data_IF_144362366848
#
_entry.id   IF_144362366848
#
_cell.length_a   1.000
_cell.length_b   1.000
_cell.length_c   1.000
_cell.angle_alpha   90.00
_cell.angle_beta   90.00
_cell.angle_gamma   90.00
#
_symmetry.space_group_name_H-M   'P 1'
#
loop_
_entity.id
_entity.type
_entity.pdbx_description
1 polymer ?
#
# COMPACT_ATOMS: atom_id res chain seq x y z
N UNK A 1 11.46 -3.92 18.80
CA UNK A 1 9.73 -4.11 18.86
C UNK A 1 9.37 -3.77 17.25
N UNK A 2 8.28 -3.94 16.77
CA UNK A 2 7.98 -4.06 15.65
C UNK A 2 6.43 -3.59 15.50
N UNK A 3 5.74 -2.61 15.04
CA UNK A 3 4.51 -1.99 14.70
C UNK A 3 4.23 -2.55 13.22
N UNK A 4 3.27 -3.27 13.28
CA UNK A 4 2.91 -3.40 11.10
C UNK A 4 1.38 -2.96 11.62
N UNK A 5 0.72 -1.63 11.25
CA UNK A 5 -0.19 -1.33 11.09
C UNK A 5 -0.81 -2.06 10.24
N UNK A 6 -2.06 -1.78 9.87
CA UNK A 6 -3.43 -1.95 8.84
C UNK A 6 -3.53 -0.96 8.65
N UNK A 7 -3.49 -0.40 7.55
CA UNK A 7 -4.22 0.99 7.35
C UNK A 7 -5.48 1.46 7.45
N UNK A 8 -6.40 2.43 7.77
CA UNK A 8 -7.72 2.66 7.39
C UNK A 8 -8.36 1.89 6.39
N UNK A 9 -9.49 1.34 6.69
CA UNK A 9 -10.29 0.27 5.29
C UNK A 9 -9.15 -1.19 4.89
N UNK A 10 -8.45 -1.13 5.83
CA UNK A 10 -7.98 -2.54 5.60
C UNK A 10 -7.42 -3.68 6.86
N UNK A 11 -7.96 -4.86 6.89
CA UNK A 11 -7.62 -6.21 7.66
C UNK A 11 -8.08 -5.78 8.49
N UNK A 12 -7.53 -5.64 9.65
CA UNK A 12 -8.47 -5.03 11.23
C UNK A 12 -8.57 -3.86 11.49
N UNK A 13 -8.10 -2.79 10.66
CA UNK A 13 -8.67 -1.68 10.97
C UNK A 13 -9.73 -1.13 10.25
N UNK A 14 -10.54 -0.46 10.91
CA UNK A 14 -11.91 0.04 10.41
C UNK A 14 -12.13 0.97 9.35
N UNK A 15 -13.41 0.17 8.41
CA UNK A 15 -14.02 0.65 7.58
C UNK A 15 -14.18 2.45 7.81
N UNK A 16 -13.78 3.38 6.85
CA UNK A 16 -14.30 4.75 6.78
C UNK A 16 -15.81 4.91 6.92
N UNK A 17 -16.48 6.17 6.96
CA UNK A 17 -17.41 6.64 6.94
C UNK A 17 -17.93 7.22 5.56
N UNK A 18 -16.71 7.69 5.81
CA UNK A 18 -16.53 9.03 4.28
C UNK A 18 -15.68 8.47 3.43
N UNK A 19 -15.59 7.50 2.38
CA UNK A 19 -14.62 7.55 1.76
C UNK A 19 -13.32 8.46 1.05
N UNK A 20 -13.92 9.87 0.54
CA UNK A 20 -13.09 10.75 1.17
C UNK A 20 -12.01 10.65 1.99
N UNK A 21 -11.84 9.79 2.72
CA UNK A 21 -10.85 9.94 3.84
C UNK A 21 -9.60 8.68 3.49
N UNK A 22 -10.24 7.90 2.76
CA UNK A 22 -9.03 7.30 1.55
C UNK A 22 -7.54 7.79 1.09
N UNK A 23 -7.04 8.66 1.83
CA UNK A 23 -5.83 9.48 1.07
C UNK A 23 -5.01 9.41 1.44
N UNK A 24 -3.66 9.55 1.39
CA UNK A 24 -2.71 9.86 1.98
C UNK A 24 -1.93 10.24 2.77
N UNK A 25 -2.41 11.61 2.78
CA UNK A 25 -2.01 12.51 4.34
C UNK A 25 -3.11 12.29 5.32
N UNK A 26 -4.13 11.63 4.84
CA UNK A 26 -4.99 11.15 6.29
C UNK A 26 -4.72 9.41 7.01
N UNK A 27 -3.56 8.83 5.80
CA UNK A 27 -2.93 7.73 6.46
C UNK A 27 -1.90 8.27 7.51
N UNK A 28 -1.12 9.27 6.62
CA UNK A 28 0.24 10.03 7.70
C UNK A 28 -0.66 10.35 8.83
N UNK A 29 -2.01 11.09 9.15
CA UNK A 29 -2.54 10.76 10.37
C UNK A 29 -2.63 10.15 11.63
N UNK A 30 -3.04 8.85 10.42
CA UNK A 30 -3.68 7.64 11.79
C UNK A 30 -1.89 7.45 12.48
N UNK A 31 -1.60 7.32 11.18
CA UNK A 31 0.23 6.86 11.82
C UNK A 31 0.89 7.41 12.84
N UNK A 32 0.89 9.26 12.71
CA UNK A 32 0.84 10.02 13.94
C UNK A 32 0.52 9.88 15.06
N UNK A 33 -0.79 9.95 15.04
CA UNK A 33 -1.63 9.14 16.29
C UNK A 33 -1.46 8.02 17.28
N UNK A 34 -1.04 6.87 15.66
CA UNK A 34 -0.71 5.53 16.40
C UNK A 34 0.48 5.84 17.45
N UNK A 35 1.75 6.25 16.46
CA UNK A 35 2.96 6.97 17.20
C UNK A 35 2.79 7.45 18.71
N UNK A 36 1.78 8.09 18.79
CA UNK A 36 1.58 9.09 19.91
C UNK A 36 1.41 8.25 20.98
N UNK A 37 0.07 7.22 20.61
CA UNK A 37 -0.51 6.10 21.26
C UNK A 37 0.51 5.34 22.08
N UNK A 38 1.36 4.78 21.36
CA UNK A 38 2.50 3.97 21.99
C UNK A 38 3.59 4.33 22.31
N UNK A 39 3.62 5.89 22.19
CA UNK A 39 4.82 6.69 23.25
C UNK A 39 6.07 6.41 22.41
N UNK A 40 6.05 6.47 20.79
CA UNK A 40 7.08 6.66 20.05
C UNK A 40 7.69 7.48 19.24
N UNK A 41 8.94 8.32 20.19
CA UNK A 41 9.61 9.43 19.68
C UNK A 41 9.64 9.78 18.46
N UNK A 42 10.43 8.29 17.99
CA UNK A 42 11.08 7.58 16.67
C UNK A 42 11.10 6.79 15.94
N UNK A 43 11.05 6.59 14.81
CA UNK A 43 10.96 4.91 13.94
C UNK A 43 11.73 4.82 13.03
N UNK A 44 12.25 4.04 12.57
CA UNK A 44 12.34 3.53 11.12
C UNK A 44 11.01 2.91 10.70
N UNK A 45 11.06 3.68 9.83
CA UNK A 45 9.46 3.50 8.99
C UNK A 45 10.49 2.30 7.76
N UNK A 46 9.67 1.14 7.39
CA UNK A 46 9.50 0.48 6.21
C UNK A 46 8.19 0.17 5.66
N UNK A 47 7.97 0.92 4.58
CA UNK A 47 7.24 1.46 3.66
C UNK A 47 7.28 0.73 2.21
N UNK A 48 6.29 -0.63 1.95
CA UNK A 48 5.91 -0.53 0.42
C UNK A 48 5.11 0.36 -0.60
N UNK A 49 5.63 0.50 -1.65
CA UNK A 49 4.25 1.22 -2.63
C UNK A 49 4.20 2.28 -1.63
N UNK A 50 2.24 2.24 -1.16
CA UNK A 50 1.76 3.36 -0.25
C UNK A 50 2.57 3.79 0.92
N UNK A 51 2.61 2.36 1.55
CA UNK A 51 3.75 2.48 2.78
C UNK A 51 5.14 3.00 2.80
N UNK A 52 5.51 3.08 1.53
CA UNK A 52 6.45 4.41 1.70
C UNK A 52 6.37 5.77 1.02
N UNK A 53 5.44 6.09 0.25
CA UNK A 53 4.80 7.23 0.24
C UNK A 53 4.31 8.10 1.41
N UNK A 54 3.70 7.43 2.20
CA UNK A 54 3.23 7.52 3.48
C UNK A 54 4.16 7.91 4.39
N UNK A 55 5.67 6.91 4.20
CA UNK A 55 6.86 7.19 5.21
C UNK A 55 7.23 8.51 4.64
N UNK A 56 7.29 9.04 3.33
CA UNK A 56 7.82 9.88 2.54
C UNK A 56 7.40 11.24 3.06
N UNK A 57 5.56 11.29 3.27
CA UNK A 57 4.90 12.03 3.64
C UNK A 57 5.27 12.36 5.21
N UNK A 58 5.52 11.49 6.06
CA UNK A 58 5.70 11.74 7.10
C UNK A 58 6.93 12.61 7.61
N UNK A 59 7.61 11.95 6.89
CA UNK A 59 9.00 12.98 7.34
C UNK A 59 9.01 14.01 6.69
N UNK A 60 8.35 14.49 5.78
CA UNK A 60 7.56 16.21 5.38
C UNK A 60 7.26 16.89 6.66
N UNK A 61 6.20 16.10 6.88
CA UNK A 61 5.04 17.06 7.72
C UNK A 61 6.44 17.06 9.59
N UNK A 62 7.01 15.72 9.63
CA UNK A 62 7.26 15.42 11.23
C UNK A 62 9.00 14.51 10.70
N UNK A 63 9.73 15.77 10.66
CA UNK A 63 11.26 15.04 10.84
C UNK A 63 11.65 14.35 11.62
N UNK A 64 11.49 14.76 13.04
CA UNK A 64 12.36 14.13 14.04
C UNK A 64 11.50 13.02 14.32
N UNK A 65 10.63 12.46 13.60
CA UNK A 65 9.70 11.18 13.66
C UNK A 65 10.56 9.86 13.17
N UNK A 66 11.24 10.27 12.03
CA UNK A 66 12.06 9.05 11.47
C UNK A 66 13.56 9.05 11.55
N UNK A 67 13.50 7.92 12.15
CA UNK A 67 15.25 7.84 12.33
C UNK A 67 15.69 7.35 10.68
N UNK A 68 15.21 6.64 10.21
CA UNK A 68 15.88 5.85 9.15
C UNK A 68 14.54 5.48 8.22
N UNK A 69 14.67 5.19 7.08
CA UNK A 69 13.56 4.45 6.34
C UNK A 69 14.18 3.24 5.07
N UNK A 70 13.28 2.20 4.88
CA UNK A 70 13.12 1.15 3.88
C UNK A 70 12.36 1.32 3.05
N UNK A 71 12.42 2.21 1.64
CA UNK A 71 11.69 3.09 0.61
C UNK A 71 11.72 1.47 0.10
N UNK A 72 10.72 0.63 -0.15
CA UNK A 72 10.44 -0.80 -1.17
C UNK A 72 9.49 -0.85 -2.53
N UNK A 73 9.64 -0.31 -3.75
CA UNK A 73 9.25 -0.67 -4.82
C UNK A 73 8.33 0.89 -4.92
N UNK A 74 8.94 1.83 -4.59
CA UNK A 74 8.06 3.29 -4.81
C UNK A 74 9.51 4.38 -4.64
N UNK A 75 9.01 5.58 -5.38
CA UNK A 75 10.00 6.40 -5.37
C UNK A 75 9.37 7.76 -5.95
N UNK A 76 10.50 9.12 -6.05
CA UNK A 76 9.35 10.22 -6.02
C UNK A 76 8.98 10.37 -7.66
N UNK A 77 9.48 9.37 -8.47
CA UNK A 77 8.62 8.88 -9.93
C UNK A 77 7.91 7.95 -9.78
N UNK A 78 6.83 7.79 -10.08
CA UNK A 78 6.06 6.74 -10.54
C UNK A 78 5.39 6.42 -11.92
N UNK A 79 6.07 5.16 -12.51
CA UNK A 79 5.55 5.11 -13.76
C UNK A 79 4.18 5.26 -14.38
N UNK A 80 3.29 5.61 -15.10
CA UNK A 80 2.71 6.07 -15.66
C UNK A 80 1.44 4.99 -15.80
N UNK A 81 2.16 4.00 -16.40
CA UNK A 81 1.61 2.70 -16.70
C UNK A 81 1.64 1.82 -15.01
N UNK A 82 2.38 1.91 -14.47
CA UNK A 82 2.08 1.42 -13.12
C UNK A 82 0.39 1.40 -12.16
N UNK A 83 0.50 2.90 -12.23
CA UNK A 83 -0.64 3.86 -11.78
C UNK A 83 -1.83 3.38 -12.76
N UNK A 84 -1.61 2.81 -13.67
CA UNK A 84 -3.11 2.65 -14.59
C UNK A 84 -3.21 1.37 -14.29
N UNK A 85 -2.62 0.35 -14.43
CA UNK A 85 -2.82 -1.28 -13.54
C UNK A 85 -3.35 -0.91 -12.49
N UNK A 86 -3.31 0.11 -11.40
CA UNK A 86 -3.34 -0.59 -10.09
C UNK A 86 -5.34 0.18 -9.90
N UNK A 87 -5.38 1.12 -10.88
CA UNK A 87 -6.64 1.75 -11.18
C UNK A 87 -7.39 1.46 -11.45
N UNK A 88 -6.96 -0.21 -12.58
CA UNK A 88 -8.12 -1.03 -12.99
C UNK A 88 -8.17 -2.54 -12.28
N UNK A 89 -7.34 -2.51 -11.15
CA UNK A 89 -7.89 -3.60 -10.30
C UNK A 89 -8.27 -3.22 -8.77
N UNK A 90 -7.91 -2.22 -8.10
CA UNK A 90 -8.30 -1.25 -7.23
C UNK A 90 -9.91 -1.26 -6.83
N UNK A 91 -10.59 -1.97 -6.04
CA UNK A 91 -11.69 -1.57 -5.85
C UNK A 91 -13.14 -2.21 -6.67
N UNK A 92 -12.03 -3.55 -7.38
CA UNK A 92 -12.87 -4.58 -8.17
C UNK A 92 -13.25 -5.48 -6.91
N UNK A 93 -14.83 -5.38 -6.86
CA UNK A 93 -15.25 -6.79 -5.89
C UNK A 93 -15.23 -8.23 -6.04
N UNK A 94 -14.21 -8.33 -6.55
CA UNK A 94 -13.89 -9.62 -7.19
C UNK A 94 -14.00 -10.71 -5.73
N UNK A 95 -15.25 -11.89 -6.00
CA UNK A 95 -15.20 -12.90 -4.90
C UNK A 95 -14.79 -14.35 -5.44
N UNK A 96 -13.67 -15.15 -4.63
CA UNK A 96 -14.09 -16.15 -5.02
C UNK A 96 -14.09 -17.39 -4.42
N UNK A 97 -14.50 -18.84 -4.75
CA UNK A 97 -15.37 -19.74 -4.34
C UNK A 97 -13.96 -20.94 -3.17
N UNK A 98 -13.04 -20.30 -3.51
CA UNK A 98 -11.32 -21.33 -3.26
C UNK A 98 -10.82 -20.24 -2.89
N UNK A 99 -9.45 -20.70 -2.22
CA UNK A 99 -8.40 -20.23 -1.90
C UNK A 99 -7.68 -20.19 -3.07
N UNK A 100 -8.18 -21.89 -3.48
CA UNK A 100 -7.11 -21.84 -5.62
C UNK A 100 -8.04 -21.04 -6.18
N UNK A 101 -9.08 -20.47 -6.74
CA UNK A 101 -9.25 -19.66 -7.24
C UNK A 101 -8.90 -18.47 -7.20
N UNK A 102 -8.81 -17.93 -5.50
CA UNK A 102 -8.28 -16.91 -5.63
C UNK A 102 -6.88 -16.68 -5.90
N UNK A 103 -6.27 -18.02 -5.62
CA UNK A 103 -4.58 -17.83 -6.11
C UNK A 103 -4.23 -18.08 -7.71
N UNK A 104 -5.21 -18.53 -8.46
CA UNK A 104 -5.08 -18.48 -9.91
C UNK A 104 -5.53 -17.34 -10.39
N UNK A 105 -6.10 -16.37 -9.58
CA UNK A 105 -6.60 -15.11 -10.35
C UNK A 105 -5.70 -14.20 -9.98
N UNK A 106 -4.84 -14.16 -8.73
CA UNK A 106 -3.43 -13.59 -8.45
C UNK A 106 -2.50 -13.82 -9.27
N UNK A 107 -2.21 -15.31 -9.98
CA UNK A 107 -1.69 -15.86 -10.69
C UNK A 107 -1.47 -14.59 -11.94
N UNK A 108 -2.68 -14.72 -12.64
CA UNK A 108 -2.86 -14.19 -13.92
C UNK A 108 -2.70 -13.20 -14.27
N UNK A 109 -2.99 -12.15 -13.06
CA UNK A 109 -2.94 -10.92 -12.60
C UNK A 109 -0.88 -10.59 -12.62
N UNK A 110 -0.74 -10.99 -11.61
CA UNK A 110 0.85 -10.87 -11.13
C UNK A 110 1.80 -11.76 -11.63
N UNK A 111 1.84 -12.92 -12.54
CA UNK A 111 2.93 -13.80 -12.78
C UNK A 111 3.92 -13.74 -13.55
N UNK A 112 4.01 -12.23 -14.06
CA UNK A 112 4.94 -11.92 -15.03
C UNK A 112 5.92 -11.12 -14.20
N UNK A 113 5.48 -10.46 -13.22
CA UNK A 113 6.46 -9.99 -12.04
C UNK A 113 6.77 -11.18 -11.18
N UNK A 114 6.19 -12.31 -10.57
CA UNK A 114 6.71 -13.14 -10.05
C UNK A 114 6.72 -14.35 -10.83
N UNK A 115 7.70 -14.41 -12.27
CA UNK A 115 7.76 -16.04 -12.67
C UNK A 115 7.73 -17.39 -11.97
N UNK A 116 9.12 -17.18 -10.78
CA UNK A 116 9.57 -18.36 -10.14
C UNK A 116 8.30 -18.73 -8.98
N UNK A 117 7.19 -18.22 -8.56
CA UNK A 117 6.15 -19.01 -7.79
C UNK A 117 5.70 -19.75 -8.35
N UNK A 118 5.68 -20.87 -7.60
CA UNK A 118 5.22 -22.06 -7.30
C UNK A 118 2.95 -22.09 -6.62
N UNK A 119 2.82 -22.71 -6.67
CA UNK A 119 1.03 -22.44 -6.65
C UNK A 119 1.35 -22.39 -4.84
N UNK A 120 1.80 -23.07 -4.65
CA UNK A 120 1.89 -22.76 -2.70
C UNK A 120 2.33 -21.42 -2.29
N UNK A 121 2.97 -20.27 -3.50
CA UNK A 121 3.59 -19.38 -3.10
C UNK A 121 2.23 -18.46 -3.35
N UNK A 122 1.10 -18.54 -4.52
CA UNK A 122 0.48 -18.31 -4.63
C UNK A 122 -0.84 -18.22 -3.79
N UNK A 123 -1.17 -19.16 -3.27
CA UNK A 123 -1.75 -19.38 -1.77
C UNK A 123 -1.02 -18.85 -0.93
N UNK A 124 0.13 -18.68 -0.58
CA UNK A 124 0.52 -17.41 0.47
C UNK A 124 0.01 -16.57 0.02
N UNK A 125 -0.04 -15.84 -1.13
CA UNK A 125 -0.20 -14.31 -1.20
C UNK A 125 -1.56 -14.30 -0.87
N UNK A 126 -2.88 -15.15 -1.81
CA UNK A 126 -3.58 -14.87 -1.82
C UNK A 126 -4.00 -15.17 -0.17
N UNK A 127 -3.71 -15.54 0.51
CA UNK A 127 -4.15 -15.84 1.99
C UNK A 127 -3.23 -14.27 2.65
N UNK A 128 -2.54 -13.89 2.48
CA UNK A 128 -2.37 -12.50 2.90
C UNK A 128 -2.80 -11.36 2.37
N UNK A 129 -3.76 -11.20 1.18
CA UNK A 129 -4.58 -10.55 0.84
C UNK A 129 -6.29 -10.54 1.11
N UNK A 130 -6.30 -11.76 1.20
CA UNK A 130 -8.17 -12.02 1.20
C UNK A 130 -8.01 -12.64 2.48
N UNK A 131 -9.55 -12.53 2.87
CA UNK A 131 -10.06 -13.06 3.80
C UNK A 131 -11.19 -13.82 3.77
N UNK A 132 -11.83 -14.62 4.32
CA UNK A 132 -13.48 -15.36 4.09
C UNK A 132 -14.66 -13.93 4.26
N UNK A 133 -14.46 -13.57 3.46
CA UNK A 133 -15.81 -12.47 3.87
C UNK A 133 -17.10 -13.34 3.91
N UNK A 134 -18.68 -12.52 4.26
CA UNK A 134 -19.96 -13.06 3.82
C UNK A 134 -20.18 -14.24 2.79
N UNK A 135 -21.07 -14.79 3.84
CA UNK A 135 -21.48 -16.06 2.17
C UNK A 135 -20.55 -16.88 2.00
N UNK A 136 -19.39 -16.80 3.03
CA UNK A 136 -18.22 -18.14 3.01
C UNK A 136 -17.40 -18.09 1.52
N UNK A 137 -17.17 -17.22 0.88
CA UNK A 137 -16.43 -16.52 0.03
C UNK A 137 -15.51 -15.99 0.19
N UNK A 138 -14.31 -16.00 -0.76
CA UNK A 138 -12.91 -15.28 -0.01
C UNK A 138 -12.96 -14.40 -1.65
N UNK A 139 -12.46 -13.15 -0.76
CA UNK A 139 -12.23 -11.48 -1.42
C UNK A 139 -11.66 -10.98 -0.39
N UNK A 140 -10.56 -9.75 -1.26
CA UNK A 140 -9.91 -8.74 -0.45
C UNK A 140 -10.42 -8.28 0.45
N UNK A 141 -9.19 -8.16 1.38
CA UNK A 141 -9.54 -8.30 2.94
C UNK A 141 -8.56 -5.83 3.29
N UNK A 142 -9.75 -5.48 2.03
CA UNK A 142 -10.22 -3.87 2.26
C UNK A 142 -11.37 -3.85 1.62
N UNK A 143 -11.66 -2.29 1.73
CA UNK A 143 -12.83 -1.69 1.77
C UNK A 143 -12.63 -1.47 0.34
N UNK A 144 -14.08 -1.34 -0.51
CA UNK A 144 -13.59 -1.91 -1.89
C UNK A 144 -14.06 -0.25 -2.25
N UNK A 145 -14.00 0.71 -1.65
CA UNK A 145 -14.67 2.18 -1.40
C UNK A 145 -13.04 2.83 -1.56
N UNK A 146 -12.08 2.19 -0.94
CA UNK A 146 -10.38 2.70 -1.07
C UNK A 146 -10.63 3.21 -2.67
N UNK A 147 -11.13 2.58 -3.49
CA UNK A 147 -11.00 3.18 -5.41
C UNK A 147 -11.41 4.56 -5.38
N UNK A 148 -12.22 5.05 -4.75
CA UNK A 148 -13.36 5.96 -5.42
C UNK A 148 -12.49 8.02 -5.21
N UNK A 149 -11.51 7.65 -3.94
CA UNK A 149 -10.68 8.86 -4.22
C UNK A 149 -9.51 8.61 -5.68
N UNK A 150 -9.51 7.67 -6.19
CA UNK A 150 -8.39 7.10 -7.38
C UNK A 150 -9.20 7.30 -8.32
N UNK A 151 -10.67 7.19 -8.43
CA UNK A 151 -10.98 7.52 -9.82
C UNK A 151 -12.12 8.60 -10.51
N UNK A 152 -12.29 9.48 -8.91
CA UNK A 152 -12.14 11.17 -8.82
C UNK A 152 -11.28 11.45 -9.15
N UNK A 153 -10.18 11.24 -9.98
CA UNK A 153 -8.63 11.91 -10.34
C UNK A 153 -8.80 11.78 -12.01
N UNK A 154 -8.84 12.95 -12.82
CA UNK A 154 -8.46 13.24 -13.82
C UNK A 154 -7.52 11.98 -14.52
N UNK A 155 -8.30 11.06 -15.67
CA UNK A 155 -7.07 10.23 -16.07
C UNK A 155 -5.47 10.58 -16.22
N UNK A 156 -5.83 12.57 -17.30
CA UNK A 156 -4.45 12.75 -17.45
C UNK A 156 -4.07 13.79 -16.43
N UNK A 157 -4.40 13.48 -15.46
CA UNK A 157 -3.77 14.62 -13.95
C UNK A 157 -1.88 14.08 -14.22
N UNK A 158 -1.17 14.82 -14.39
CA UNK A 158 -0.05 15.12 -14.06
C UNK A 158 0.18 14.31 -12.67
N UNK A 159 1.11 13.15 -12.70
CA UNK A 159 1.90 13.19 -11.37
C UNK A 159 2.81 14.21 -10.41
N UNK A 160 2.19 14.18 -8.97
CA UNK A 160 2.49 14.94 -7.95
C UNK A 160 4.12 14.97 -8.55
N UNK A 161 4.84 15.54 -8.38
CA UNK A 161 6.40 15.85 -7.49
C UNK A 161 6.85 15.61 -6.75
N UNK A 162 7.46 14.49 -6.74
CA UNK A 162 7.16 13.49 -4.72
C UNK A 162 9.04 13.79 -4.97
N UNK A 163 9.58 14.65 -5.37
CA UNK A 163 11.33 14.55 -5.14
C UNK A 163 11.38 15.46 -3.95
N UNK A 164 10.45 16.95 -3.12
CA UNK A 164 10.38 17.24 -2.26
C UNK A 164 10.28 16.35 -1.18
N UNK A 165 9.56 15.20 -1.50
CA UNK A 165 9.25 14.43 -0.05
C UNK A 165 10.15 13.56 0.08
N UNK A 166 10.80 13.03 -1.15
CA UNK A 166 12.05 11.93 -0.75
C UNK A 166 13.21 13.06 -0.28
N UNK A 167 13.32 14.20 -0.45
CA UNK A 167 14.26 15.07 0.03
C UNK A 167 14.35 14.84 1.15
N UNK A 168 12.82 15.16 1.90
CA UNK A 168 12.48 15.59 3.15
C UNK A 168 13.25 14.30 4.23
N UNK A 169 13.41 13.20 3.87
CA UNK A 169 14.49 12.18 4.24
C UNK A 169 15.89 12.08 4.24
N UNK A 170 16.66 13.47 3.74
CA UNK A 170 17.87 13.66 3.41
C UNK A 170 19.11 13.52 5.24
N UNK A 171 19.96 13.24 5.09
CA UNK A 171 20.70 13.18 6.27
C UNK A 171 20.03 12.28 7.38
N UNK A 172 19.45 11.22 6.87
CA UNK A 172 19.23 9.60 7.67
C UNK A 172 19.69 8.17 6.66
N UNK A 173 19.58 7.77 7.26
CA UNK A 173 19.55 6.37 6.58
C UNK A 173 18.53 5.74 6.12
N UNK A 174 18.58 5.82 4.61
CA UNK A 174 17.50 5.85 3.84
C UNK A 174 17.93 4.42 2.70
N UNK A 175 17.00 3.13 2.96
CA UNK A 175 17.63 2.13 1.46
C UNK A 175 16.05 2.11 1.13
N UNK A 176 16.52 2.30 -0.13
CA UNK A 176 15.54 1.75 -1.42
C UNK A 176 15.95 0.37 -1.94
N UNK A 177 14.59 -0.05 -2.42
CA UNK A 177 14.61 -1.44 -3.09
C UNK A 177 13.66 -1.44 -4.04
N UNK A 178 14.15 -2.01 -5.37
CA UNK A 178 13.37 -1.68 -6.29
C UNK A 178 13.24 -3.54 -6.91
N UNK A 179 12.06 -4.15 -7.28
CA UNK A 179 11.88 -5.33 -7.67
C UNK A 179 12.45 -4.99 -9.66
N UNK A 180 13.02 -5.92 -10.04
CA UNK A 180 13.71 -6.23 -11.47
C UNK A 180 13.06 -6.22 -12.05
N UNK A 181 11.80 -6.80 -11.92
CA UNK A 181 10.44 -6.59 -12.88
C UNK A 181 9.51 -5.39 -12.36
N UNK A 182 9.44 -4.73 -11.38
CA UNK A 182 8.63 -3.52 -11.18
C UNK A 182 8.04 -3.13 -12.43
N UNK A 183 6.94 -2.31 -12.18
CA UNK A 183 6.55 -1.46 -12.99
C UNK A 183 6.27 -0.22 -12.46
N UNK A 184 6.64 -0.12 -11.39
CA UNK A 184 6.17 0.67 -10.75
C UNK A 184 7.16 1.75 -10.26
#
# INVERSE_FOLDING_TARGET
RVLCPDLRGRGQSDYAKDPASYMPLRYVADIVALLEQAELARVVAVGTSLGGLVTMLLAAQMPDRIAGAVLNDIGPEIEAAGLARIRDYVGQGRSFPTWMHAARALREQAGGAHPDYAVADWLRMAKRLMCVGAGGRIAFDYDMKIAEPFSALPADAAAPDMWPLLHALAGRPVLAIRGELSDI
#
